data_IF_176585109966
#
_entry.id   IF_176585109966
#
_cell.length_a   1.000
_cell.length_b   1.000
_cell.length_c   1.000
_cell.angle_alpha   90.00
_cell.angle_beta   90.00
_cell.angle_gamma   90.00
#
_symmetry.space_group_name_H-M   'P 1'
#
loop_
_entity.id
_entity.type
_entity.pdbx_description
1 polymer ?
#
# COMPACT_ATOMS: atom_id res chain seq x y z
N UNK A 1 -5.87 -15.29 -10.80
CA UNK A 1 -5.37 -14.06 -10.79
C UNK A 1 -6.01 -12.59 -11.05
N UNK A 2 -6.03 -11.72 -9.64
CA UNK A 2 -7.01 -10.87 -9.33
C UNK A 2 -6.71 -9.00 -10.43
N UNK A 3 -6.72 -9.30 -11.32
CA UNK A 3 -6.34 -8.02 -12.46
C UNK A 3 -7.30 -7.03 -11.68
N UNK A 4 -6.17 -6.15 -10.68
CA UNK A 4 -7.21 -5.03 -10.11
C UNK A 4 -6.45 -3.90 -10.83
N UNK A 5 -6.93 -3.53 -12.45
CA UNK A 5 -6.31 -2.20 -12.85
C UNK A 5 -7.52 -1.21 -12.34
N UNK A 6 -6.64 -0.08 -12.17
CA UNK A 6 -6.92 1.09 -11.68
C UNK A 6 -6.91 2.22 -12.66
N UNK A 7 -8.05 3.36 -13.39
CA UNK A 7 -7.53 4.15 -14.08
C UNK A 7 -8.04 5.40 -13.61
N UNK A 8 -7.32 6.17 -13.36
CA UNK A 8 -7.03 7.50 -12.72
C UNK A 8 -8.04 8.83 -14.21
N UNK A 9 -9.37 9.25 -13.89
CA UNK A 9 -9.63 9.78 -15.16
C UNK A 9 -9.26 11.23 -15.05
N UNK A 10 -7.65 11.33 -15.35
CA UNK A 10 -7.61 13.03 -15.28
C UNK A 10 -7.30 13.92 -17.03
N UNK A 11 -7.50 12.82 -17.90
CA UNK A 11 -7.24 13.17 -19.15
C UNK A 11 -8.21 12.46 -20.02
N UNK A 12 -8.69 12.68 -21.64
CA UNK A 12 -9.76 12.22 -22.31
C UNK A 12 -9.00 11.02 -22.59
N UNK A 13 -7.92 11.21 -22.84
CA UNK A 13 -7.10 9.84 -23.52
C UNK A 13 -7.27 8.85 -22.22
N UNK A 14 -6.98 9.05 -20.94
CA UNK A 14 -7.07 7.74 -19.89
C UNK A 14 -8.38 7.57 -19.86
N UNK A 15 -9.52 8.19 -20.16
CA UNK A 15 -11.31 7.63 -20.03
C UNK A 15 -11.24 7.01 -21.15
N UNK A 16 -11.19 6.98 -23.04
CA UNK A 16 -10.77 6.58 -23.67
C UNK A 16 -10.35 5.27 -23.60
N UNK A 17 -9.22 4.75 -23.12
CA UNK A 17 -8.27 4.50 -22.47
C UNK A 17 -9.05 2.62 -21.77
N UNK A 18 -9.79 3.44 -20.93
CA UNK A 18 -10.50 3.00 -19.96
C UNK A 18 -11.82 2.31 -20.33
N UNK A 19 -12.33 2.86 -21.05
CA UNK A 19 -13.51 2.68 -22.21
C UNK A 19 -13.19 1.38 -22.93
N UNK A 20 -12.13 1.31 -23.55
CA UNK A 20 -11.57 0.43 -24.53
C UNK A 20 -11.60 -1.40 -23.60
N UNK A 21 -10.89 -0.92 -22.29
CA UNK A 21 -10.76 -1.97 -21.28
C UNK A 21 -11.83 -2.76 -20.88
N UNK A 22 -12.28 -2.10 -20.39
CA UNK A 22 -14.22 -2.16 -19.84
C UNK A 22 -14.77 -3.11 -21.16
N UNK A 23 -14.96 -2.64 -22.35
CA UNK A 23 -15.12 -2.81 -23.50
C UNK A 23 -14.64 -4.88 -24.26
N UNK A 24 -13.53 -5.31 -23.36
CA UNK A 24 -12.66 -6.13 -23.97
C UNK A 24 -13.44 -7.11 -22.52
N UNK A 25 -13.56 -6.85 -21.75
CA UNK A 25 -13.61 -8.17 -20.43
C UNK A 25 -14.58 -8.52 -20.89
N UNK A 26 -14.94 -10.23 -20.24
CA UNK A 26 -15.54 -11.15 -20.58
C UNK A 26 -16.77 -10.82 -19.81
N UNK A 27 -18.15 -11.23 -19.95
CA UNK A 27 -19.31 -11.58 -18.92
C UNK A 27 -19.24 -13.42 -18.89
N UNK A 28 -19.36 -13.19 -17.37
CA UNK A 28 -19.75 -14.17 -16.91
C UNK A 28 -20.63 -13.91 -15.71
N UNK A 29 -21.90 -14.53 -15.88
CA UNK A 29 -22.98 -14.93 -14.63
C UNK A 29 -22.51 -15.69 -13.52
N UNK A 30 -21.51 -16.20 -13.83
CA UNK A 30 -20.90 -17.10 -12.31
C UNK A 30 -19.87 -16.57 -11.67
N UNK A 31 -19.21 -15.41 -12.58
CA UNK A 31 -18.05 -14.72 -12.17
C UNK A 31 -18.04 -13.39 -12.63
N UNK A 32 -18.91 -12.44 -12.44
CA UNK A 32 -19.02 -11.55 -12.83
C UNK A 32 -17.73 -10.30 -12.09
N UNK A 33 -17.64 -9.64 -13.00
CA UNK A 33 -16.74 -8.52 -12.98
C UNK A 33 -17.53 -7.31 -12.46
N UNK A 34 -17.02 -6.65 -11.39
CA UNK A 34 -17.50 -5.31 -10.75
C UNK A 34 -16.53 -4.27 -11.13
N UNK A 35 -17.41 -3.20 -12.00
CA UNK A 35 -16.92 -1.94 -12.43
C UNK A 35 -17.19 -0.65 -10.74
N UNK A 36 -16.10 -0.15 -10.76
CA UNK A 36 -16.68 0.61 -9.11
C UNK A 36 -16.03 1.66 -9.94
N UNK A 37 -16.48 2.87 -9.77
CA UNK A 37 -16.26 4.51 -9.93
C UNK A 37 -16.53 4.90 -8.68
N UNK A 38 -15.30 5.60 -8.06
CA UNK A 38 -15.37 6.80 -6.70
C UNK A 38 -14.02 7.82 -7.31
N UNK A 39 -14.79 8.96 -6.38
CA UNK A 39 -13.84 9.72 -6.37
C UNK A 39 -12.21 9.65 -6.01
N UNK A 40 -11.03 10.11 -6.39
CA UNK A 40 -10.07 10.43 -6.26
C UNK A 40 -9.96 10.78 -4.39
N UNK A 41 -9.41 10.31 -3.52
CA UNK A 41 -9.07 10.85 -2.32
C UNK A 41 -7.57 10.96 -2.24
N UNK A 42 -7.60 11.74 -1.18
CA UNK A 42 -5.81 12.11 -1.65
C UNK A 42 -5.26 11.30 -0.66
N UNK A 43 -5.84 10.53 0.33
CA UNK A 43 -5.77 9.35 1.58
C UNK A 43 -5.52 7.76 0.21
N UNK A 44 -6.31 7.87 -0.89
CA UNK A 44 -6.34 6.93 -1.88
C UNK A 44 -4.67 7.11 -2.75
N UNK A 45 -4.41 8.07 -2.66
CA UNK A 45 -2.76 8.18 -3.39
C UNK A 45 -1.71 7.71 -2.43
N UNK A 46 -1.73 8.75 -1.50
CA UNK A 46 -0.53 7.76 -0.23
C UNK A 46 -0.47 6.42 0.06
N UNK A 47 -2.17 5.89 0.16
CA UNK A 47 -2.11 4.18 0.46
C UNK A 47 -1.74 3.39 -0.52
N UNK A 48 -1.78 4.03 -2.17
CA UNK A 48 -1.13 3.23 -3.05
C UNK A 48 0.82 3.51 -3.36
N UNK A 49 1.00 4.65 -2.64
CA UNK A 49 2.51 4.99 -2.15
C UNK A 49 2.90 4.24 -1.74
N UNK A 50 2.53 4.03 -0.68
CA UNK A 50 2.63 3.34 1.12
C UNK A 50 2.86 1.75 0.54
N UNK A 51 1.66 1.24 -0.22
CA UNK A 51 1.91 -0.17 -0.53
C UNK A 51 2.73 -0.43 -1.88
N UNK A 52 3.18 0.32 -2.92
CA UNK A 52 4.11 0.16 -3.71
C UNK A 52 5.28 -0.05 -2.94
N UNK A 53 5.83 1.46 -2.14
CA UNK A 53 7.23 1.07 -1.03
C UNK A 53 7.15 -0.05 -0.47
N UNK A 54 6.51 -0.78 0.24
CA UNK A 54 6.52 -2.18 0.91
C UNK A 54 6.80 -3.07 -0.13
N UNK A 55 6.13 -3.46 -1.62
CA UNK A 55 6.31 -4.16 -2.80
C UNK A 55 7.81 -4.06 -2.80
N UNK A 56 8.26 -2.68 -3.28
CA UNK A 56 9.43 -2.12 -3.50
C UNK A 56 10.65 -2.94 -2.48
N UNK A 57 10.46 -2.53 -0.74
CA UNK A 57 11.05 -3.65 0.34
C UNK A 57 11.25 -4.65 0.05
N UNK A 58 9.99 -5.26 0.09
CA UNK A 58 9.47 -7.05 -0.27
C UNK A 58 10.78 -7.85 -0.94
N UNK A 59 10.99 -6.91 -2.26
CA UNK A 59 11.85 -7.53 -3.14
C UNK A 59 13.44 -7.57 -2.86
N UNK A 60 13.43 -6.43 -2.17
CA UNK A 60 15.05 -6.18 -1.93
C UNK A 60 15.82 -5.85 -0.73
N UNK A 61 15.21 -6.32 0.69
CA UNK A 61 15.22 -6.93 1.48
C UNK A 61 15.17 -8.14 2.44
N UNK A 62 16.22 -9.06 2.78
CA UNK A 62 15.24 -10.29 4.34
C UNK A 62 14.94 -9.48 5.27
N UNK A 63 14.30 -10.10 6.05
CA UNK A 63 14.13 -9.31 7.07
C UNK A 63 14.57 -11.00 8.26
N UNK A 64 15.33 -10.91 9.13
CA UNK A 64 15.69 -11.89 10.24
C UNK A 64 16.66 -13.11 8.86
N UNK A 65 16.99 -12.89 7.70
CA UNK A 65 17.48 -13.93 6.91
C UNK A 65 16.02 -14.63 5.91
N UNK A 66 14.97 -14.23 5.80
CA UNK A 66 13.74 -14.50 5.11
C UNK A 66 13.27 -13.34 4.27
N UNK A 67 12.95 -14.17 3.22
CA UNK A 67 11.54 -12.78 2.34
C UNK A 67 10.64 -13.20 2.73
N UNK A 68 10.07 -11.75 2.71
CA UNK A 68 8.50 -11.61 3.68
C UNK A 68 8.48 -11.25 2.28
N UNK A 69 6.65 -11.60 2.27
CA UNK A 69 5.61 -10.92 1.51
C UNK A 69 5.22 -9.46 1.91
N UNK A 70 4.83 -8.58 0.80
CA UNK A 70 4.46 -7.48 0.88
C UNK A 70 3.59 -7.22 1.98
N UNK A 71 2.71 -8.17 2.66
CA UNK A 71 1.90 -7.93 3.73
C UNK A 71 2.10 -7.68 4.81
N UNK A 72 3.49 -8.46 5.34
CA UNK A 72 4.60 -8.74 6.17
C UNK A 72 4.97 -7.52 6.27
N UNK A 73 5.81 -6.79 5.31
CA UNK A 73 6.20 -5.84 5.16
C UNK A 73 5.61 -4.68 6.01
N UNK A 74 4.36 -4.44 5.29
CA UNK A 74 3.16 -3.49 5.63
C UNK A 74 3.20 -3.92 7.04
N UNK A 75 2.85 -4.50 7.50
CA UNK A 75 2.80 -4.99 9.07
C UNK A 75 3.75 -4.02 10.33
N UNK A 76 4.91 -4.57 9.27
CA UNK A 76 6.41 -4.37 10.05
C UNK A 76 6.54 -2.87 10.20
N UNK A 77 6.23 -2.51 9.03
CA UNK A 77 6.51 -0.95 8.94
C UNK A 77 5.63 -0.10 9.97
N UNK A 78 4.16 -0.50 9.62
CA UNK A 78 3.30 0.16 10.49
C UNK A 78 3.63 0.09 11.78
N UNK A 79 3.69 -1.00 12.79
CA UNK A 79 4.13 -0.87 13.83
C UNK A 79 4.96 -0.30 13.95
N UNK A 80 6.40 -0.52 13.31
CA UNK A 80 7.78 -0.04 13.71
C UNK A 80 7.37 1.85 13.94
N UNK A 81 6.29 1.86 12.83
CA UNK A 81 6.35 3.56 12.96
C UNK A 81 5.58 3.56 14.15
N UNK A 82 4.82 3.21 14.76
CA UNK A 82 3.43 3.24 15.41
C UNK A 82 4.66 3.63 17.11
N UNK A 83 5.56 2.51 16.74
CA UNK A 83 6.68 2.54 18.11
C UNK A 83 7.59 3.49 18.25
N UNK A 84 8.25 4.64 16.97
CA UNK A 84 9.13 5.29 16.67
C UNK A 84 8.25 6.70 16.93
N UNK A 85 6.68 6.61 16.99
CA UNK A 85 6.01 8.00 17.53
C UNK A 85 5.79 7.97 18.38
N UNK A 86 5.80 7.11 19.45
CA UNK A 86 5.29 6.76 20.25
C UNK A 86 3.64 6.88 20.79
N UNK A 87 3.19 6.14 19.94
CA UNK A 87 1.55 5.79 19.88
C UNK A 87 1.34 4.55 20.66
N UNK A 88 1.93 3.56 20.41
CA UNK A 88 2.48 2.25 21.23
C UNK A 88 2.30 1.38 20.10
N UNK A 89 2.40 0.13 20.33
CA UNK A 89 1.47 -1.32 20.02
C UNK A 89 0.49 -1.32 20.83
N UNK A 90 -0.68 -2.31 20.21
CA UNK A 90 -1.51 -3.47 21.15
C UNK A 90 -1.60 -4.77 20.74
N UNK A 91 -0.99 -4.97 21.75
CA UNK A 91 -0.51 -6.26 22.01
C UNK A 91 -1.77 -7.44 22.76
N UNK A 92 -2.15 -8.42 22.30
CA UNK A 92 -3.65 -8.70 22.80
C UNK A 92 -3.06 -10.73 22.81
N UNK A 93 -3.98 -11.07 23.71
CA UNK A 93 -4.25 -12.79 23.91
C UNK A 93 -5.24 -12.68 22.23
N UNK A 94 -4.73 -13.58 21.53
CA UNK A 94 -5.41 -14.05 20.17
C UNK A 94 -6.27 -15.39 20.95
N UNK A 95 -7.15 -15.44 19.98
CA UNK A 95 -8.27 -16.29 20.14
C UNK A 95 -7.53 -18.29 20.44
N UNK A 96 -6.69 -18.07 20.22
CA UNK A 96 -5.72 -19.60 19.98
C UNK A 96 -4.82 -19.16 21.58
N UNK A 97 -4.83 -18.14 22.07
CA UNK A 97 -3.91 -17.73 23.16
C UNK A 97 -2.66 -17.76 22.94
N UNK A 98 -2.18 -17.29 21.47
CA UNK A 98 -1.31 -16.70 20.97
C UNK A 98 -1.25 -14.60 20.85
N UNK A 99 0.08 -14.64 21.08
CA UNK A 99 -0.01 -12.48 20.68
C UNK A 99 -0.29 -12.21 19.21
N UNK A 100 -1.08 -11.12 19.68
CA UNK A 100 -1.66 -10.55 18.39
C UNK A 100 -1.17 -9.45 18.20
N UNK A 101 -0.34 -8.56 17.38
CA UNK A 101 -0.46 -7.00 17.18
C UNK A 101 -1.61 -6.94 16.49
N UNK A 102 -2.55 -6.17 17.48
CA UNK A 102 -3.34 -5.17 16.59
C UNK A 102 -3.19 -4.37 16.05
N UNK A 103 -2.47 -3.98 14.88
CA UNK A 103 -2.35 -2.67 14.25
C UNK A 103 -2.99 -2.24 13.92
N UNK A 104 -2.74 -0.26 13.85
CA UNK A 104 -3.79 0.75 13.32
C UNK A 104 -4.36 0.46 11.12
N UNK A 105 -5.15 0.40 11.22
CA UNK A 105 -5.40 0.05 9.51
C UNK A 105 -4.92 1.75 9.11
N UNK A 106 -4.54 1.36 7.81
CA UNK A 106 -3.89 2.43 7.36
C UNK A 106 -4.84 2.80 6.26
N UNK A 107 -5.99 2.50 6.02
CA UNK A 107 -7.40 2.75 5.74
C UNK A 107 -8.37 3.70 6.67
N UNK A 108 -7.69 4.15 8.00
CA UNK A 108 -8.51 4.70 8.64
C UNK A 108 -7.04 5.91 9.40
N UNK A 109 -6.26 5.93 8.75
CA UNK A 109 -5.08 6.48 8.82
C UNK A 109 -5.69 7.80 8.64
N UNK A 110 -5.37 9.30 9.16
CA UNK A 110 -5.46 10.16 8.99
C UNK A 110 -4.59 11.11 7.74
N UNK A 111 -4.45 11.64 6.87
CA UNK A 111 -3.32 12.16 5.55
C UNK A 111 -2.36 12.45 6.34
N UNK A 112 -1.73 12.95 7.60
CA UNK A 112 -0.92 13.42 8.26
C UNK A 112 -0.31 12.31 8.81
N UNK A 113 -1.22 11.41 9.59
CA UNK A 113 -0.67 9.98 9.62
C UNK A 113 -0.02 9.02 8.80
N UNK A 114 -0.94 8.53 7.64
CA UNK A 114 0.07 8.33 6.53
C UNK A 114 1.00 8.91 5.90
N UNK A 115 1.11 10.28 5.89
CA UNK A 115 1.80 10.83 5.30
C UNK A 115 3.02 10.88 6.21
N UNK A 116 3.16 10.67 7.61
CA UNK A 116 4.45 10.24 8.09
C UNK A 116 5.28 9.24 8.48
N UNK A 117 4.08 8.09 8.12
CA UNK A 117 4.43 6.72 8.08
C UNK A 117 5.21 6.79 6.60
N UNK A 118 4.61 6.97 5.30
CA UNK A 118 5.24 7.51 4.24
C UNK A 118 6.84 7.85 4.56
N UNK A 119 6.96 8.36 5.33
CA UNK A 119 8.13 9.60 5.62
C UNK A 119 9.22 8.32 6.43
N UNK A 120 8.76 7.22 7.27
CA UNK A 120 9.27 6.78 8.08
C UNK A 120 9.88 5.59 7.14
N UNK A 121 8.59 4.50 6.52
CA UNK A 121 9.58 3.99 5.56
C UNK A 121 10.55 4.12 4.63
N UNK A 122 10.67 5.51 3.93
CA UNK A 122 11.35 5.88 3.10
C UNK A 122 12.42 5.95 3.63
N UNK A 123 12.98 6.77 4.75
CA UNK A 123 13.96 6.66 6.01
C UNK A 123 14.67 5.41 5.87
N UNK A 124 13.87 4.68 6.35
CA UNK A 124 14.10 2.91 7.01
C UNK A 124 14.62 2.43 5.47
N UNK A 125 13.58 2.21 4.82
CA UNK A 125 14.44 1.92 2.92
C UNK A 125 15.34 2.15 2.68
N UNK A 126 15.70 3.69 3.00
CA UNK A 126 16.93 3.99 2.12
C UNK A 126 17.74 3.22 3.11
N UNK A 127 18.22 3.58 4.67
CA UNK A 127 18.73 3.55 5.20
C UNK A 127 19.39 1.62 5.10
N UNK A 128 18.60 0.84 4.36
CA UNK A 128 18.59 -0.71 4.30
C UNK A 128 18.99 -0.98 2.57
N UNK A 129 19.04 0.32 1.97
CA UNK A 129 19.96 0.53 0.44
C UNK A 129 18.62 -0.23 -0.53
N UNK A 130 17.41 -0.03 -0.20
CA UNK A 130 16.37 -0.11 -1.07
C UNK A 130 16.16 1.12 -1.97
N UNK A 131 16.08 0.47 -3.02
CA UNK A 131 16.11 1.53 -4.28
C UNK A 131 14.34 1.78 -4.42
N UNK A 132 13.82 2.76 -4.06
CA UNK A 132 12.36 2.91 -4.15
C UNK A 132 12.11 3.14 -6.13
N UNK A 133 11.01 2.91 -6.34
CA UNK A 133 11.04 3.41 -7.79
C UNK A 133 10.41 5.05 -8.37
N UNK A 134 10.71 5.50 -8.83
CA UNK A 134 10.35 7.15 -9.05
C UNK A 134 9.10 7.57 -9.87
N UNK A 135 8.09 6.13 -10.28
CA UNK A 135 6.65 5.82 -10.04
C UNK A 135 5.61 7.10 -9.33
N UNK A 136 6.21 7.33 -8.05
CA UNK A 136 4.98 8.16 -7.55
C UNK A 136 5.75 9.50 -6.77
N UNK A 137 7.24 9.81 -7.07
CA UNK A 137 8.15 10.85 -7.14
C UNK A 137 8.70 10.57 -6.17
N UNK A 138 9.05 10.05 -5.71
CA UNK A 138 9.37 9.83 -3.95
C UNK A 138 10.66 10.44 -3.39
N UNK A 139 11.25 11.17 -4.53
CA UNK A 139 12.15 12.14 -3.38
C UNK A 139 11.82 13.70 -3.97
N UNK A 140 10.60 13.59 -4.19
CA UNK A 140 9.80 14.96 -4.50
C UNK A 140 10.11 15.83 -6.10
N UNK A 141 9.80 16.39 -6.38
CA UNK A 141 10.01 17.51 -8.05
C UNK A 141 11.20 17.88 -7.58
N UNK A 142 12.36 17.33 -8.65
CA UNK A 142 13.47 18.11 -8.53
C UNK A 142 13.04 20.15 -9.36
#
# INVERSE_FOLDING_TARGET
MEHKRKYFLRTEKIKNNALEFVKALPIDEKKPLVVEVKPITRNLEQNAKFHAMCGDIAKQVQFNGEWLPLEAWKVLLISAHAEATKEGSCLVTGLEGELVNIRESTAQMSVKRMASLIEYATSWGVSNGVHFNDRWNFWGVK
#
